data_IF_890900638597
#
_entry.id   IF_890900638597
#
_cell.length_a   1.000
_cell.length_b   1.000
_cell.length_c   1.000
_cell.angle_alpha   90.00
_cell.angle_beta   90.00
_cell.angle_gamma   90.00
#
_symmetry.space_group_name_H-M   'P 1'
#
loop_
_entity.id
_entity.type
_entity.pdbx_description
1 polymer ?
#
# COMPACT_ATOMS: atom_id res chain seq x y z
N UNK A 1 -33.41 17.72 -34.71
CA UNK A 1 -33.29 16.47 -35.24
C UNK A 1 -31.53 15.92 -35.19
N UNK A 2 -31.37 15.25 -33.99
CA UNK A 2 -29.95 14.41 -34.05
C UNK A 2 -28.55 15.27 -33.85
N UNK A 3 -27.42 14.78 -33.63
CA UNK A 3 -27.43 14.62 -32.18
C UNK A 3 -26.10 15.14 -31.13
N UNK A 4 -26.06 14.63 -29.98
CA UNK A 4 -24.75 15.60 -29.16
C UNK A 4 -24.00 14.31 -28.94
N UNK A 5 -22.62 14.45 -28.68
CA UNK A 5 -21.78 13.80 -28.06
C UNK A 5 -20.03 14.79 -28.63
N UNK A 6 -19.98 15.22 -27.65
CA UNK A 6 -18.53 15.60 -27.52
C UNK A 6 -18.07 14.28 -26.70
N UNK A 7 -16.78 13.58 -28.34
CA UNK A 7 -16.29 12.35 -28.17
C UNK A 7 -15.37 12.40 -26.51
N UNK A 8 -15.37 11.84 -25.96
CA UNK A 8 -14.72 12.07 -24.61
C UNK A 8 -13.56 11.10 -24.75
N UNK A 9 -12.45 11.48 -24.63
CA UNK A 9 -10.90 10.98 -24.71
C UNK A 9 -11.24 9.73 -23.82
N UNK A 10 -11.47 8.48 -24.61
CA UNK A 10 -10.99 7.04 -24.08
C UNK A 10 -9.80 7.58 -24.01
N UNK A 11 -8.96 8.16 -22.91
CA UNK A 11 -7.90 7.75 -22.15
C UNK A 11 -7.59 6.38 -21.53
N UNK A 12 -8.21 4.89 -22.14
CA UNK A 12 -8.24 4.14 -21.36
C UNK A 12 -7.43 4.23 -20.06
N UNK A 13 -8.07 4.14 -18.71
CA UNK A 13 -6.85 3.77 -17.64
C UNK A 13 -5.99 2.41 -18.00
N UNK A 14 -4.86 2.81 -17.66
CA UNK A 14 -3.86 1.46 -18.30
C UNK A 14 -4.56 0.81 -17.07
N UNK A 15 -5.28 -0.70 -17.70
CA UNK A 15 -5.78 -1.70 -16.62
C UNK A 15 -5.42 -2.15 -15.20
N UNK A 16 -6.07 -0.96 -14.46
CA UNK A 16 -6.03 -0.98 -13.05
C UNK A 16 -5.86 -2.26 -12.32
N UNK A 17 -4.86 -2.81 -11.89
CA UNK A 17 -4.95 -4.50 -11.06
C UNK A 17 -6.15 -3.97 -10.09
N UNK A 18 -6.89 -5.06 -10.11
CA UNK A 18 -8.21 -4.76 -9.05
C UNK A 18 -7.21 -4.26 -8.09
N UNK A 19 -7.61 -3.88 -7.00
CA UNK A 19 -7.92 -3.54 -5.70
C UNK A 19 -7.59 -4.54 -4.50
N UNK A 20 -6.50 -4.99 -3.71
CA UNK A 20 -5.89 -6.01 -2.78
C UNK A 20 -7.12 -5.31 -1.81
N UNK A 21 -8.15 -6.05 -1.18
CA UNK A 21 -8.75 -5.23 0.12
C UNK A 21 -7.48 -6.10 0.82
N UNK A 22 -7.50 -5.54 2.72
CA UNK A 22 -6.76 -6.38 3.50
C UNK A 22 -7.58 -5.78 4.78
N UNK A 23 -7.92 -6.60 6.05
CA UNK A 23 -8.14 -5.88 7.30
C UNK A 23 -6.75 -5.80 8.04
N UNK A 24 -6.66 -5.00 8.55
CA UNK A 24 -5.52 -4.63 9.65
C UNK A 24 -5.77 -5.44 10.93
N UNK A 25 -5.15 -6.96 11.14
CA UNK A 25 -5.48 -7.32 12.62
C UNK A 25 -4.86 -6.63 13.73
N UNK A 26 -5.42 -7.06 14.89
CA UNK A 26 -4.95 -6.34 16.07
C UNK A 26 -3.44 -6.05 16.12
N UNK A 27 -2.80 -7.24 16.06
CA UNK A 27 -1.52 -7.54 16.37
C UNK A 27 -0.78 -6.14 15.22
N UNK A 28 -1.66 -5.51 14.05
CA UNK A 28 -0.45 -4.62 14.08
C UNK A 28 -0.65 -2.93 14.87
N UNK A 29 -1.98 -2.94 15.46
CA UNK A 29 -1.61 -1.94 16.31
C UNK A 29 -0.72 -1.12 16.42
N UNK A 30 -0.53 0.22 15.91
CA UNK A 30 0.82 1.04 16.77
C UNK A 30 1.38 1.06 15.80
N UNK A 31 1.79 0.32 14.81
CA UNK A 31 2.67 0.39 13.62
C UNK A 31 2.22 1.56 12.67
N UNK A 32 3.23 2.13 12.20
CA UNK A 32 3.25 2.88 11.21
C UNK A 32 2.29 2.09 9.31
N UNK A 33 1.46 2.70 9.00
CA UNK A 33 0.94 1.85 7.68
C UNK A 33 1.69 1.88 6.98
N UNK A 34 2.68 2.31 6.15
CA UNK A 34 3.37 1.24 5.59
C UNK A 34 4.58 0.43 6.38
N UNK A 35 4.37 0.37 7.25
CA UNK A 35 4.86 -1.12 7.96
C UNK A 35 3.77 -2.03 7.77
N UNK A 36 2.72 -1.96 8.12
CA UNK A 36 1.61 -2.94 8.85
C UNK A 36 1.31 -3.35 7.04
N UNK A 37 0.88 -2.49 5.84
CA UNK A 37 0.73 -3.16 4.71
C UNK A 37 2.09 -3.84 3.99
N UNK A 38 3.31 -3.51 5.04
CA UNK A 38 4.34 -4.61 4.12
C UNK A 38 4.16 -5.44 4.94
N UNK A 39 4.10 -5.86 5.85
CA UNK A 39 3.51 -7.40 6.76
C UNK A 39 2.35 -7.76 6.56
N UNK A 40 1.33 -7.26 5.56
CA UNK A 40 0.43 -8.14 5.15
C UNK A 40 0.41 -8.75 3.46
N UNK A 41 1.38 -7.44 2.55
CA UNK A 41 2.05 -8.12 1.39
C UNK A 41 3.48 -8.48 1.29
N UNK A 42 3.85 -9.58 1.97
CA UNK A 42 5.07 -9.89 2.42
C UNK A 42 5.67 -9.88 0.10
N UNK A 43 4.78 -10.09 -0.48
CA UNK A 43 5.34 -10.40 -2.14
C UNK A 43 5.83 -8.91 -2.34
N UNK A 44 5.07 -7.82 -1.94
CA UNK A 44 6.31 -6.94 -2.20
C UNK A 44 6.98 -5.78 -1.18
N UNK A 45 7.78 -5.47 -2.10
CA UNK A 45 8.81 -4.78 -1.21
C UNK A 45 8.28 -3.63 -0.47
N UNK A 46 9.06 -2.86 0.78
CA UNK A 46 8.64 -2.02 1.26
C UNK A 46 8.53 -0.92 0.43
N UNK A 47 9.81 -0.35 -0.25
CA UNK A 47 9.76 0.71 -1.08
C UNK A 47 8.49 1.06 -2.00
N UNK A 48 8.22 -0.76 -2.55
CA UNK A 48 7.14 -0.20 -3.67
C UNK A 48 5.92 0.36 -3.32
N UNK A 49 5.33 0.41 -1.57
CA UNK A 49 4.56 -0.06 -0.57
C UNK A 49 4.60 1.00 -0.25
N UNK A 50 5.91 2.01 0.34
CA UNK A 50 5.65 3.52 0.21
C UNK A 50 5.96 4.43 -0.65
N UNK A 51 5.89 3.72 -2.29
CA UNK A 51 5.49 4.65 -3.17
C UNK A 51 4.10 4.82 -3.58
N UNK A 52 3.44 3.27 -3.76
CA UNK A 52 1.61 3.75 -3.34
C UNK A 52 1.36 4.48 -2.37
N UNK A 53 1.47 4.04 -1.06
CA UNK A 53 0.90 5.31 -0.20
C UNK A 53 1.25 6.44 -0.30
N UNK A 54 2.44 7.45 -0.87
CA UNK A 54 2.79 7.85 -1.60
C UNK A 54 1.80 8.96 -2.98
N UNK A 55 1.72 7.96 -3.52
CA UNK A 55 1.29 8.19 -4.92
C UNK A 55 -0.41 8.01 -4.35
N UNK A 56 -1.42 7.84 -3.25
CA UNK A 56 -2.36 7.26 -2.95
C UNK A 56 -3.27 6.42 -3.29
N UNK A 57 -2.57 5.64 -3.54
CA UNK A 57 -3.18 3.92 -4.13
C UNK A 57 -3.31 3.52 -3.23
N UNK A 58 -2.87 3.60 -2.15
CA UNK A 58 -3.40 3.43 -0.70
C UNK A 58 -4.79 3.92 0.24
N UNK A 59 -5.43 3.43 0.21
CA UNK A 59 -6.73 4.27 0.94
C UNK A 59 -6.99 3.15 2.47
N UNK A 60 -7.29 3.80 3.40
CA UNK A 60 -8.19 3.53 4.60
C UNK A 60 -9.30 4.31 4.76
N UNK A 61 -10.55 3.35 4.45
CA UNK A 61 -12.23 3.61 4.49
C UNK A 61 -12.33 5.22 3.11
N UNK A 62 -11.53 4.88 1.89
CA UNK A 62 -11.68 5.61 1.15
C UNK A 62 -10.58 7.07 1.20
N UNK A 63 -9.86 7.15 2.58
CA UNK A 63 -9.31 8.42 2.14
C UNK A 63 -7.63 7.69 2.00
N UNK A 64 -7.14 8.47 1.29
CA UNK A 64 -5.17 8.25 1.00
C UNK A 64 -5.39 9.08 2.69
N UNK A 65 -3.91 8.00 3.09
CA UNK A 65 -2.77 8.06 4.16
C UNK A 65 -1.66 8.10 3.63
N UNK A 66 -0.69 9.49 5.17
CA UNK A 66 0.21 9.09 4.62
C UNK A 66 1.14 7.86 5.09
N UNK A 67 2.19 7.24 4.89
CA UNK A 67 3.05 6.55 5.22
C UNK A 67 3.37 6.02 7.19
N UNK A 68 3.76 7.31 7.36
CA UNK A 68 3.38 7.63 9.07
C UNK A 68 2.23 7.51 9.20
N UNK A 69 1.43 7.34 9.13
CA UNK A 69 -0.12 7.12 9.94
C UNK A 69 -0.16 5.83 10.71
N UNK A 70 -0.44 6.24 11.80
CA UNK A 70 -0.44 4.37 12.49
C UNK A 70 -1.97 4.37 12.44
N UNK A 71 -1.78 2.70 12.13
CA UNK A 71 -2.67 1.95 12.33
C UNK A 71 -2.91 1.59 13.90
N UNK A 72 -4.23 1.10 14.62
CA UNK A 72 -4.92 0.31 15.60
C UNK A 72 -5.49 -0.70 14.88
N UNK A 73 -5.74 -1.68 14.07
CA UNK A 73 -6.13 -3.01 14.03
C UNK A 73 -7.75 -2.47 13.91
N UNK A 74 -8.52 -3.53 12.93
CA UNK A 74 -9.63 -3.35 12.29
C UNK A 74 -10.05 -2.92 10.75
N UNK A 75 -8.92 -1.98 10.77
CA UNK A 75 -8.93 -0.73 9.46
C UNK A 75 -9.44 -1.77 8.53
N UNK A 76 -10.04 -1.39 7.25
CA UNK A 76 -10.04 -1.73 5.92
C UNK A 76 -9.14 -1.04 4.83
N UNK A 77 -7.94 -1.39 4.52
CA UNK A 77 -7.11 -0.57 3.40
C UNK A 77 -7.07 -1.21 1.98
N UNK A 78 -7.67 -0.70 1.35
CA UNK A 78 -7.29 -0.89 -0.44
C UNK A 78 -6.43 -0.65 -1.10
N UNK A 79 -5.52 -1.15 -1.35
CA UNK A 79 -4.17 -0.76 -1.78
C UNK A 79 -4.75 -1.52 -3.60
N UNK A 80 -4.21 -0.74 -4.71
CA UNK A 80 -4.09 -0.50 -6.06
C UNK A 80 -3.00 -0.54 -6.37
N UNK A 81 -2.33 -1.76 -7.01
CA UNK A 81 -1.39 -2.16 -7.23
C UNK A 81 -0.81 -1.59 -8.65
N UNK A 82 0.54 -1.01 -8.95
CA UNK A 82 0.74 -0.03 -10.09
C UNK A 82 1.79 -0.91 -10.35
N UNK A 83 1.64 -1.65 -11.76
CA UNK A 83 3.01 -2.20 -12.59
C UNK A 83 4.09 -1.22 -12.89
N UNK A 84 5.07 -1.81 -12.49
CA UNK A 84 6.19 -0.93 -12.82
C UNK A 84 7.44 -1.24 -13.33
N UNK A 85 8.04 -0.53 -14.81
CA UNK A 85 8.89 -1.08 -15.97
C UNK A 85 9.76 -1.15 -15.19
N UNK A 86 10.59 -2.57 -15.16
CA UNK A 86 11.64 -2.66 -14.64
C UNK A 86 11.77 -3.50 -13.39
N UNK A 87 11.18 -4.18 -12.83
CA UNK A 87 11.16 -5.21 -11.94
C UNK A 87 11.18 -6.52 -11.81
N UNK A 88 12.23 -6.52 -12.76
CA UNK A 88 12.68 -8.14 -12.76
C UNK A 88 13.41 -8.58 -11.62
N UNK A 89 12.63 -9.33 -10.49
CA UNK A 89 13.43 -10.02 -9.36
C UNK A 89 13.99 -9.16 -8.53
N UNK A 90 13.73 -8.31 -7.46
CA UNK A 90 13.89 -8.29 -6.35
C UNK A 90 13.88 -9.07 -5.34
N UNK A 91 15.03 -10.13 -5.52
CA UNK A 91 15.80 -10.99 -4.44
C UNK A 91 15.22 -10.49 -3.31
N UNK A 92 14.85 -10.96 -1.81
CA UNK A 92 14.81 -10.00 -0.90
C UNK A 92 15.94 -9.81 0.23
N UNK A 93 16.33 -8.65 -0.13
CA UNK A 93 17.83 -8.35 0.55
C UNK A 93 17.26 -8.08 1.70
N UNK A 94 17.67 -9.01 2.84
CA UNK A 94 16.87 -9.16 4.24
C UNK A 94 18.23 -7.77 5.03
N UNK A 95 17.42 -6.53 5.08
CA UNK A 95 18.00 -6.23 5.80
C UNK A 95 17.06 -5.64 7.01
N UNK A 96 17.48 -6.57 7.79
CA UNK A 96 17.57 -6.67 9.68
C UNK A 96 17.46 -5.21 9.88
N UNK A 97 16.73 -4.43 10.01
CA UNK A 97 16.53 -3.03 11.02
C UNK A 97 16.61 -3.44 12.22
N UNK A 98 17.97 -3.49 12.83
CA UNK A 98 17.76 -3.92 14.40
C UNK A 98 17.44 -2.80 15.25
N UNK A 99 16.26 -2.87 15.29
CA UNK A 99 15.85 -2.14 16.75
C UNK A 99 15.59 -3.24 18.35
N UNK A 100 17.12 -3.77 18.41
CA UNK A 100 17.29 -3.72 20.07
C UNK A 100 17.15 -3.12 21.07
N UNK A 101 16.32 -2.62 21.23
CA UNK A 101 16.19 -1.80 22.37
C UNK A 101 14.89 -2.26 23.16
N UNK A 102 14.54 -3.18 23.88
CA UNK A 102 13.87 -3.52 25.35
C UNK A 102 13.66 -4.59 25.98
N UNK A 103 14.85 -5.30 26.73
CA UNK A 103 14.91 -6.04 27.49
C UNK A 103 15.73 -5.66 28.60
N UNK A 104 15.32 -4.65 29.59
CA UNK A 104 15.68 -4.66 30.90
C UNK A 104 14.18 -5.32 31.77
N UNK A 105 14.58 -6.43 32.20
CA UNK A 105 14.95 -7.07 33.34
C UNK A 105 15.66 -8.22 33.23
N UNK A 106 16.58 -8.76 34.34
CA UNK A 106 16.22 -8.57 35.54
C UNK A 106 17.63 -8.09 36.29
#
# INVERSE_FOLDING_TARGET
MILAAKHQNYSAAPAAAAPIRLIVPADCAGLRLDQAVANLLPEFSRNRISRWIRDGRVVMAGQALQPKTRVYGGESIDVTPAEEPGELAAQPEDIAFINALLAKVD
#
